data_IF_974164479763
#
_entry.id   IF_974164479763
#
_cell.length_a   1.000
_cell.length_b   1.000
_cell.length_c   1.000
_cell.angle_alpha   90.00
_cell.angle_beta   90.00
_cell.angle_gamma   90.00
#
_symmetry.space_group_name_H-M   'P 1'
#
loop_
_entity.id
_entity.type
_entity.pdbx_description
1 polymer ?
#
# COMPACT_ATOMS: atom_id res chain seq x y z
N UNK A 1 8.03 62.53 -17.41
CA UNK A 1 8.22 60.99 -16.64
C UNK A 1 8.86 60.34 -17.59
N UNK A 2 9.35 59.44 -16.98
CA UNK A 2 10.07 58.28 -17.85
C UNK A 2 9.45 57.32 -17.08
N UNK A 3 9.25 55.94 -18.16
CA UNK A 3 8.39 54.96 -17.47
C UNK A 3 9.43 53.94 -16.75
N UNK A 4 9.49 53.85 -15.38
CA UNK A 4 10.17 52.84 -14.65
C UNK A 4 10.55 51.75 -15.40
N UNK A 5 11.80 51.12 -15.22
CA UNK A 5 11.65 49.48 -16.39
C UNK A 5 11.97 49.03 -14.53
N UNK A 6 10.77 47.54 -14.40
CA UNK A 6 11.24 47.17 -13.38
C UNK A 6 11.58 45.91 -14.18
N UNK A 7 13.00 45.67 -13.70
CA UNK A 7 13.84 43.97 -14.23
C UNK A 7 13.50 43.09 -13.07
N UNK A 8 13.00 42.02 -13.92
CA UNK A 8 12.62 40.81 -13.29
C UNK A 8 13.82 40.52 -11.90
N UNK A 9 13.54 40.28 -11.12
CA UNK A 9 14.17 39.69 -9.79
C UNK A 9 14.78 38.43 -10.00
N UNK A 10 16.51 38.28 -10.36
CA UNK A 10 16.64 37.17 -10.83
C UNK A 10 16.25 35.81 -9.83
N UNK A 11 15.90 35.14 -9.78
CA UNK A 11 15.51 33.74 -9.27
C UNK A 11 17.08 32.94 -8.40
N UNK A 12 17.34 33.74 -7.54
CA UNK A 12 18.61 32.63 -7.03
C UNK A 12 18.61 31.30 -7.03
N UNK A 13 19.27 30.48 -8.47
CA UNK A 13 19.81 29.06 -8.75
C UNK A 13 20.52 28.92 -8.15
N UNK A 14 20.91 28.49 -6.55
CA UNK A 14 22.01 28.05 -6.30
C UNK A 14 22.61 26.66 -6.60
N UNK A 15 23.21 26.81 -7.64
CA UNK A 15 24.34 25.61 -7.89
C UNK A 15 25.30 25.31 -6.83
N UNK A 16 24.84 24.34 -6.46
CA UNK A 16 26.26 23.50 -5.40
C UNK A 16 26.94 22.20 -6.09
N UNK A 17 28.00 22.79 -5.76
CA UNK A 17 29.46 22.52 -6.66
C UNK A 17 29.84 20.93 -6.89
N UNK A 18 29.57 20.47 -7.70
CA UNK A 18 30.61 19.01 -8.05
C UNK A 18 31.40 18.68 -6.82
N UNK A 19 30.90 17.35 -6.39
CA UNK A 19 31.83 16.61 -5.31
C UNK A 19 31.59 15.08 -5.71
N UNK A 20 32.46 14.51 -6.34
CA UNK A 20 32.28 12.66 -6.61
C UNK A 20 31.29 11.96 -6.62
N UNK A 21 30.05 11.75 -8.04
CA UNK A 21 29.71 10.49 -8.20
C UNK A 21 28.49 9.91 -7.57
N UNK A 22 27.54 10.78 -6.74
CA UNK A 22 25.92 10.37 -6.38
C UNK A 22 25.32 12.04 -6.22
N UNK A 23 24.36 12.13 -7.52
CA UNK A 23 23.82 13.53 -7.58
C UNK A 23 22.67 12.95 -6.45
N UNK A 24 23.23 13.75 -5.14
CA UNK A 24 22.05 13.91 -4.04
C UNK A 24 20.93 15.12 -4.62
N UNK A 25 19.69 14.61 -5.10
CA UNK A 25 18.56 15.62 -5.17
C UNK A 25 18.35 15.81 -3.78
N UNK A 26 17.79 16.50 -2.73
CA UNK A 26 17.63 16.78 -1.58
C UNK A 26 16.44 17.46 -1.23
N UNK A 27 15.97 18.32 -2.42
CA UNK A 27 14.62 18.94 -2.33
C UNK A 27 13.83 18.30 -2.22
N UNK A 28 12.32 19.00 -1.90
CA UNK A 28 10.85 18.70 -2.18
C UNK A 28 10.62 19.45 -3.59
N UNK A 29 9.94 18.71 -4.57
CA UNK A 29 9.54 18.97 -5.91
C UNK A 29 7.98 19.90 -5.23
N UNK A 30 6.80 19.49 -5.12
CA UNK A 30 6.03 20.27 -4.81
C UNK A 30 5.37 20.21 -3.12
N UNK A 31 5.32 21.15 -2.26
CA UNK A 31 5.03 21.30 -0.54
C UNK A 31 3.92 21.76 -0.30
N UNK A 32 2.39 20.74 0.03
CA UNK A 32 1.05 21.02 0.05
C UNK A 32 0.97 21.01 1.78
N UNK A 33 1.21 21.91 2.13
CA UNK A 33 0.55 22.31 4.00
C UNK A 33 -0.98 22.34 4.50
N UNK A 34 -1.70 22.91 3.02
CA UNK A 34 -2.79 23.16 3.36
C UNK A 34 -3.57 22.19 3.23
N UNK A 35 -5.15 22.30 3.52
CA UNK A 35 -6.23 21.66 3.25
C UNK A 35 -7.15 21.62 1.50
N UNK A 36 -7.93 20.38 1.26
CA UNK A 36 -8.08 20.91 0.10
C UNK A 36 -7.68 21.04 -1.38
N UNK A 37 -6.49 20.79 -1.30
CA UNK A 37 -5.27 20.97 -2.52
C UNK A 37 -5.82 20.02 -3.78
N UNK A 38 -5.01 20.41 -5.25
CA UNK A 38 -5.31 19.66 -6.28
C UNK A 38 -4.10 19.18 -6.33
N UNK A 39 -3.61 18.58 -6.89
CA UNK A 39 -2.53 18.42 -8.20
C UNK A 39 -2.96 17.56 -9.51
N UNK A 40 -3.25 18.25 -10.29
CA UNK A 40 -3.19 17.02 -11.43
C UNK A 40 -2.20 17.56 -12.61
N UNK A 41 -1.86 16.44 -14.12
CA UNK A 41 -1.41 16.62 -14.53
C UNK A 41 0.02 17.08 -15.14
N UNK A 42 0.58 16.32 -13.86
CA UNK A 42 1.66 17.08 -13.32
C UNK A 42 3.05 15.78 -13.49
N UNK A 43 4.36 16.45 -14.25
CA UNK A 43 5.63 15.18 -14.24
C UNK A 43 6.66 16.34 -13.34
N UNK A 44 7.38 15.30 -12.32
CA UNK A 44 7.99 16.04 -11.51
C UNK A 44 9.19 15.07 -11.41
N UNK A 45 10.55 15.94 -11.74
CA UNK A 45 11.65 14.99 -12.26
C UNK A 45 12.59 15.47 -11.41
N UNK A 46 13.84 15.01 -10.61
CA UNK A 46 15.17 15.17 -9.91
C UNK A 46 14.48 15.59 -8.26
N UNK A 47 13.61 15.06 -7.77
CA UNK A 47 13.24 15.35 -6.20
C UNK A 47 13.64 14.52 -5.32
N UNK A 48 14.52 14.55 -4.18
CA UNK A 48 14.25 14.07 -2.95
C UNK A 48 12.63 13.14 -2.75
N UNK A 49 11.88 13.83 -2.70
CA UNK A 49 10.27 13.74 -2.18
C UNK A 49 9.62 14.61 -3.50
N UNK A 50 9.06 13.73 -4.41
CA UNK A 50 8.51 14.39 -5.47
C UNK A 50 7.05 15.46 -5.04
N UNK A 51 6.33 15.39 -4.54
CA UNK A 51 5.14 15.52 -3.54
C UNK A 51 4.71 15.36 -2.12
N UNK A 52 5.39 16.71 -1.23
CA UNK A 52 4.91 16.28 0.19
C UNK A 52 3.40 17.18 0.82
N UNK A 53 2.81 16.30 1.17
CA UNK A 53 1.46 16.28 1.82
C UNK A 53 1.26 16.51 3.33
N UNK A 54 1.43 18.05 4.17
CA UNK A 54 0.73 17.83 5.49
C UNK A 54 -0.35 18.12 5.95
N UNK A 55 -1.27 19.16 4.91
CA UNK A 55 -2.73 18.94 5.06
C UNK A 55 -3.65 17.79 4.50
N UNK A 56 -5.07 18.06 5.16
CA UNK A 56 -5.97 17.10 4.86
C UNK A 56 -6.89 17.11 3.61
N UNK A 57 -7.90 16.25 2.78
CA UNK A 57 -8.60 16.34 2.20
C UNK A 57 -7.76 16.35 0.65
N UNK A 58 -6.71 16.40 0.40
CA UNK A 58 -6.12 16.41 -0.75
C UNK A 58 -6.54 15.32 -2.07
N UNK A 59 -5.96 15.98 -3.30
CA UNK A 59 -6.29 15.31 -4.56
C UNK A 59 -5.24 15.12 -5.49
N UNK A 60 -4.77 14.01 -6.05
CA UNK A 60 -3.65 14.11 -6.67
C UNK A 60 -4.36 13.39 -7.79
N UNK A 61 -4.04 13.79 -9.12
CA UNK A 61 -4.63 12.86 -9.61
C UNK A 61 -3.27 12.99 -11.29
N UNK A 62 -3.20 12.01 -12.27
CA UNK A 62 -2.45 12.09 -13.23
C UNK A 62 -0.95 12.42 -13.31
N UNK A 63 -0.38 12.48 -12.04
CA UNK A 63 1.00 13.09 -11.84
C UNK A 63 2.01 11.58 -12.40
N UNK A 64 2.98 12.00 -12.79
CA UNK A 64 4.18 11.32 -13.06
C UNK A 64 5.17 11.70 -12.05
N UNK A 65 5.61 10.99 -11.05
CA UNK A 65 6.72 10.63 -10.38
C UNK A 65 7.64 10.16 -11.30
N UNK A 66 8.47 11.24 -11.13
CA UNK A 66 10.22 10.43 -11.78
C UNK A 66 11.56 10.78 -10.90
N UNK A 67 11.08 11.29 -10.03
CA UNK A 67 11.99 11.39 -8.79
C UNK A 67 12.92 10.58 -8.35
N UNK A 68 13.87 10.85 -7.66
CA UNK A 68 14.86 9.85 -6.57
C UNK A 68 14.32 8.67 -6.60
N UNK A 69 14.71 6.89 -6.64
CA UNK A 69 14.41 6.31 -6.85
C UNK A 69 14.23 5.76 -5.09
N UNK A 70 13.31 5.16 -5.02
CA UNK A 70 13.24 4.70 -3.44
C UNK A 70 13.97 3.56 -3.29
N UNK A 71 14.71 2.94 -3.90
CA UNK A 71 16.07 2.21 -3.64
C UNK A 71 16.77 2.86 -3.05
N UNK A 72 17.06 4.15 -3.46
CA UNK A 72 18.10 5.19 -3.16
C UNK A 72 17.52 6.43 -1.62
N UNK A 73 16.10 6.01 -1.02
CA UNK A 73 15.50 6.62 -0.15
C UNK A 73 15.08 8.12 -0.75
N UNK A 74 14.44 8.00 -1.83
CA UNK A 74 13.21 9.07 -2.62
C UNK A 74 12.08 8.64 -2.02
N UNK A 75 10.80 9.52 -2.29
CA UNK A 75 9.64 9.26 -2.42
C UNK A 75 8.99 10.24 -3.60
N UNK A 76 8.22 9.40 -4.16
CA UNK A 76 7.61 9.94 -5.11
C UNK A 76 6.13 10.86 -4.68
N UNK A 77 5.31 10.69 -3.35
CA UNK A 77 4.25 11.30 -3.01
C UNK A 77 4.96 11.15 -1.17
N UNK A 78 4.93 12.28 -0.89
CA UNK A 78 5.21 11.59 0.96
C UNK A 78 4.08 12.42 1.45
N UNK A 79 2.78 11.39 2.03
CA UNK A 79 1.48 11.88 3.38
C UNK A 79 2.27 11.88 4.62
N UNK A 80 2.85 13.14 5.09
CA UNK A 80 3.19 13.44 6.47
C UNK A 80 1.79 14.15 7.20
N UNK A 81 0.61 13.43 6.92
CA UNK A 81 -0.57 13.76 7.96
C UNK A 81 -1.03 12.72 8.55
N UNK A 82 -0.58 12.17 9.28
CA UNK A 82 -0.65 11.02 10.65
C UNK A 82 -2.32 11.33 11.20
N UNK A 83 -2.89 10.69 11.37
CA UNK A 83 -4.37 10.39 11.94
C UNK A 83 -5.61 11.51 11.10
N UNK A 84 -5.10 11.97 10.05
CA UNK A 84 -5.99 13.10 9.53
C UNK A 84 -5.55 13.51 7.91
N UNK A 85 -4.83 11.99 7.52
CA UNK A 85 -4.99 12.05 6.14
C UNK A 85 -6.33 12.48 4.93
N UNK A 86 -7.14 12.10 5.04
CA UNK A 86 -8.34 12.14 3.71
C UNK A 86 -7.69 12.84 2.38
N UNK A 87 -6.97 11.46 2.09
CA UNK A 87 -5.56 12.45 1.01
C UNK A 87 -6.68 11.20 -0.52
N UNK A 88 -6.59 11.61 -1.68
CA UNK A 88 -6.88 10.80 -2.43
C UNK A 88 -5.94 10.54 -3.84
N UNK A 89 -5.48 9.39 -3.94
CA UNK A 89 -4.50 9.14 -5.12
C UNK A 89 -4.72 8.60 -6.11
N UNK A 90 -4.82 9.28 -7.18
CA UNK A 90 -5.43 8.36 -8.36
C UNK A 90 -4.76 8.42 -10.00
N UNK A 91 -4.94 7.32 -10.59
CA UNK A 91 -4.29 7.48 -12.00
C UNK A 91 -2.41 8.00 -11.93
N UNK A 92 -1.98 7.61 -11.23
CA UNK A 92 -0.85 8.55 -11.11
C UNK A 92 0.01 7.36 -11.59
N UNK A 93 1.49 7.73 -12.07
CA UNK A 93 2.84 6.69 -12.62
C UNK A 93 3.44 7.30 -11.82
N UNK A 94 4.26 6.16 -11.05
CA UNK A 94 5.05 6.07 -10.11
C UNK A 94 6.79 5.74 -10.53
N UNK A 95 7.02 5.83 -11.15
CA UNK A 95 8.50 5.59 -12.00
C UNK A 95 9.90 5.30 -11.03
N UNK A 96 10.19 3.96 -10.21
CA UNK A 96 11.26 3.78 -9.13
C UNK A 96 11.19 4.46 -8.23
N UNK A 97 9.68 5.51 -7.83
CA UNK A 97 9.66 6.25 -6.89
C UNK A 97 8.13 5.68 -5.85
N UNK A 98 8.25 5.52 -4.64
CA UNK A 98 6.56 5.02 -4.18
C UNK A 98 6.06 6.34 -3.80
N UNK A 99 5.09 5.50 -2.82
CA UNK A 99 3.92 6.36 -1.96
C UNK A 99 4.55 6.01 -0.48
N UNK A 100 4.85 7.16 0.20
CA UNK A 100 4.84 6.97 1.94
C UNK A 100 4.01 7.13 2.81
N UNK A 101 2.51 6.82 3.62
CA UNK A 101 2.26 7.26 4.47
C UNK A 101 2.08 7.15 6.06
N UNK A 102 2.15 8.35 6.74
CA UNK A 102 2.27 7.89 8.28
C UNK A 102 0.89 7.69 9.00
N UNK A 103 0.75 7.17 9.58
CA UNK A 103 -0.72 6.60 10.24
C UNK A 103 -1.38 7.04 9.33
N UNK A 104 -1.94 6.72 8.26
CA UNK A 104 -3.33 6.98 7.38
C UNK A 104 -4.63 6.98 7.65
N UNK A 105 -5.56 8.09 7.52
CA UNK A 105 -6.69 7.82 7.99
C UNK A 105 -7.63 8.13 6.73
N UNK A 106 -8.43 7.57 6.06
CA UNK A 106 -9.18 7.49 4.77
C UNK A 106 -8.01 8.20 3.80
N UNK A 107 -7.32 7.39 3.51
CA UNK A 107 -6.38 7.23 2.08
C UNK A 107 -6.94 6.07 1.35
N UNK A 108 -7.05 6.63 -0.07
CA UNK A 108 -7.39 6.07 -1.15
C UNK A 108 -6.39 6.15 -2.07
N UNK A 109 -5.85 5.02 -2.81
CA UNK A 109 -4.83 4.93 -4.05
C UNK A 109 -5.41 4.14 -4.84
N UNK A 110 -5.43 4.66 -6.37
CA UNK A 110 -6.29 3.79 -6.93
C UNK A 110 -5.94 4.01 -8.46
N UNK A 111 -5.89 3.54 -9.18
CA UNK A 111 -5.44 3.29 -10.82
C UNK A 111 -4.11 3.59 -11.25
N UNK A 112 -3.52 3.67 -10.31
CA UNK A 112 -1.80 3.69 -10.62
C UNK A 112 -1.34 2.97 -10.82
N UNK A 113 -0.13 3.14 -11.86
CA UNK A 113 1.39 2.34 -11.86
C UNK A 113 2.50 2.44 -11.17
N UNK A 114 2.95 1.47 -10.93
CA UNK A 114 4.02 1.53 -10.27
C UNK A 114 4.79 0.92 -10.92
N UNK A 115 6.39 1.21 -11.09
CA UNK A 115 7.11 0.74 -11.81
C UNK A 115 8.56 0.50 -11.12
N UNK A 116 9.61 -0.52 -11.48
CA UNK A 116 10.81 -0.61 -10.89
C UNK A 116 10.98 -0.99 -9.40
N UNK A 117 10.29 -1.60 -8.69
CA UNK A 117 10.62 -1.96 -7.46
C UNK A 117 9.58 -0.82 -6.74
N UNK A 118 8.77 0.19 -7.42
CA UNK A 118 8.05 1.24 -6.86
C UNK A 118 7.22 0.77 -5.37
N UNK A 119 6.97 1.06 -4.61
CA UNK A 119 6.06 0.23 -3.36
C UNK A 119 5.18 1.78 -2.57
N UNK A 120 4.10 1.06 -1.99
CA UNK A 120 3.60 1.90 -1.27
C UNK A 120 4.15 1.09 0.55
N UNK A 121 4.13 2.36 1.15
CA UNK A 121 5.13 2.50 2.44
C UNK A 121 4.04 2.53 3.81
N UNK A 122 3.34 2.08 4.28
CA UNK A 122 2.87 2.88 5.51
C UNK A 122 3.92 2.67 6.88
N UNK A 123 3.67 3.73 7.44
CA UNK A 123 4.85 3.84 8.35
C UNK A 123 3.21 3.99 9.86
N UNK A 124 3.87 3.15 11.02
CA UNK A 124 3.27 3.00 12.51
C UNK A 124 3.90 4.15 13.21
N UNK A 125 3.51 5.33 13.43
CA UNK A 125 3.81 6.50 14.48
C UNK A 125 3.31 6.18 15.63
N UNK A 126 2.24 6.20 15.69
CA UNK A 126 1.18 5.83 16.91
C UNK A 126 0.22 5.00 16.62
N UNK A 127 0.38 3.89 15.27
CA UNK A 127 -0.30 2.51 15.36
C UNK A 127 -1.00 2.53 14.93
N UNK A 128 -1.60 3.82 13.78
CA UNK A 128 -2.89 4.32 13.21
C UNK A 128 -2.99 3.44 11.70
N UNK A 129 -3.97 2.57 11.49
CA UNK A 129 -4.32 2.84 9.73
C UNK A 129 -5.79 2.44 9.72
N UNK A 130 -6.52 3.44 9.58
CA UNK A 130 -7.87 3.33 9.06
C UNK A 130 -8.45 3.36 8.17
N UNK A 131 -9.52 3.21 7.60
CA UNK A 131 -10.61 3.22 5.86
C UNK A 131 -9.60 3.82 5.20
N UNK A 132 -8.78 3.07 4.71
CA UNK A 132 -7.43 3.28 3.74
C UNK A 132 -7.78 1.78 2.79
N UNK A 133 -7.93 2.49 0.97
CA UNK A 133 -8.05 2.00 0.05
C UNK A 133 -7.02 1.64 -0.92
N UNK A 134 -6.36 0.92 -0.99
CA UNK A 134 -4.88 0.43 -1.59
C UNK A 134 -5.69 -0.27 -2.67
N UNK A 135 -6.46 0.23 -4.18
CA UNK A 135 -7.24 -1.13 -4.99
C UNK A 135 -6.56 -0.37 -6.95
N UNK A 136 -6.86 -1.37 -7.15
CA UNK A 136 -6.57 -1.26 -8.72
C UNK A 136 -5.80 -0.79 -9.64
N UNK A 137 -4.82 -0.78 -8.78
CA UNK A 137 -2.87 -0.20 -9.25
C UNK A 137 -2.24 -1.95 -9.83
N UNK A 138 -1.46 -1.19 -11.03
CA UNK A 138 -0.62 -1.90 -11.14
C UNK A 138 0.87 -1.56 -10.66
N UNK A 139 1.53 -2.99 -10.64
CA UNK A 139 2.67 -2.59 -9.70
C UNK A 139 3.73 -4.07 -10.52
N UNK A 140 4.88 -3.38 -11.32
CA UNK A 140 5.56 -3.96 -12.29
C UNK A 140 7.39 -3.80 -11.75
N UNK A 141 7.87 -5.27 -11.22
CA UNK A 141 9.27 -5.09 -10.71
C UNK A 141 10.49 -6.32 -11.29
N UNK A 142 11.12 -6.72 -10.39
CA UNK A 142 12.60 -6.98 -11.05
C UNK A 142 12.40 -8.90 -10.60
N UNK A 143 11.74 -8.82 -10.23
CA UNK A 143 11.86 -10.32 -9.60
C UNK A 143 12.67 -10.70 -7.99
N UNK A 144 13.02 -9.37 -7.70
CA UNK A 144 13.53 -9.65 -6.39
C UNK A 144 12.95 -9.78 -4.90
N UNK A 145 11.21 -9.61 -5.30
CA UNK A 145 10.55 -9.87 -3.86
C UNK A 145 10.66 -8.74 -3.30
N UNK A 146 10.46 -7.80 -3.65
CA UNK A 146 9.77 -6.19 -3.38
C UNK A 146 8.01 -6.71 -3.07
N UNK A 147 8.27 -6.62 -1.96
CA UNK A 147 6.57 -5.84 -1.52
C UNK A 147 5.74 -4.87 -1.90
N UNK A 148 4.15 -5.37 -2.76
CA UNK A 148 3.98 -3.92 -3.51
C UNK A 148 3.66 -2.75 -2.33
N UNK A 149 3.17 -3.52 -0.94
CA UNK A 149 2.56 -2.69 0.34
C UNK A 149 3.42 -2.92 1.18
N UNK A 150 4.19 -2.09 2.35
CA UNK A 150 4.85 -2.65 2.96
C UNK A 150 4.64 -1.67 4.69
N UNK A 151 4.94 -2.51 5.46
CA UNK A 151 4.47 -1.87 7.18
C UNK A 151 5.77 -1.14 7.40
N UNK A 152 6.41 0.19 8.04
CA UNK A 152 7.19 0.01 8.78
C UNK A 152 6.62 0.33 9.75
N UNK A 153 7.09 -0.40 10.85
CA UNK A 153 6.66 -0.78 12.29
C UNK A 153 7.91 -0.35 13.57
N UNK A 154 8.94 -0.04 12.84
CA UNK A 154 10.32 1.09 13.27
C UNK A 154 10.08 1.32 14.56
N UNK A 155 9.14 2.48 14.85
CA UNK A 155 8.10 2.85 16.06
C UNK A 155 7.52 2.61 16.70
N UNK A 156 6.64 1.82 16.50
CA UNK A 156 5.89 0.94 17.38
C UNK A 156 4.81 -0.23 15.86
N UNK A 157 4.08 -1.30 16.92
CA UNK A 157 3.48 -1.77 15.97
C UNK A 157 1.63 -1.43 15.68
N UNK A 158 1.08 -1.68 14.41
CA UNK A 158 -0.15 -1.29 14.25
C UNK A 158 -0.99 -1.75 15.38
N UNK A 159 -1.75 -0.95 16.12
CA UNK A 159 -2.58 -1.85 16.99
C UNK A 159 -4.26 -0.67 16.75
N UNK A 160 -4.15 -0.37 16.07
CA UNK A 160 -5.69 0.49 15.70
C UNK A 160 -5.99 0.36 13.96
N UNK A 161 -5.95 -0.83 13.28
CA UNK A 161 -6.25 -1.32 12.11
C UNK A 161 -8.38 -1.29 11.71
N UNK A 162 -8.53 -0.49 11.22
CA UNK A 162 -10.10 -0.78 10.97
C UNK A 162 -10.22 0.05 8.98
N UNK A 163 -11.15 -0.92 8.84
CA UNK A 163 -11.45 -0.71 7.41
C UNK A 163 -10.22 -0.65 6.48
N UNK A 164 -9.58 -1.35 6.23
CA UNK A 164 -8.44 -1.71 5.56
C UNK A 164 -8.34 -2.30 4.48
N UNK A 165 -8.46 -2.21 3.05
CA UNK A 165 -8.86 -2.38 1.92
C UNK A 165 -7.53 -2.39 1.03
N UNK A 166 -6.31 -3.64 1.12
CA UNK A 166 -5.91 -3.84 -0.08
C UNK A 166 -5.97 -4.86 -1.25
N UNK A 167 -6.68 -4.46 -2.34
CA UNK A 167 -6.76 -5.75 -3.02
C UNK A 167 -7.03 -5.12 -4.40
N UNK A 168 -7.21 -6.31 -5.67
CA UNK A 168 -7.56 -5.95 -7.25
C UNK A 168 -6.02 -5.26 -7.31
N UNK A 169 -5.08 -5.25 -6.95
CA UNK A 169 -4.03 -4.91 -7.48
C UNK A 169 -3.65 -6.43 -8.73
N UNK A 170 -2.95 -5.55 -10.44
CA UNK A 170 -2.18 -6.82 -10.45
C UNK A 170 -0.70 -5.98 -10.35
N UNK A 171 0.00 -7.46 -10.11
CA UNK A 171 1.56 -7.51 -9.96
C UNK A 171 2.12 -8.80 -10.67
N UNK A 172 3.11 -8.04 -11.25
CA UNK A 172 4.24 -8.58 -11.96
C UNK A 172 5.87 -8.35 -11.37
N UNK A 173 6.39 -9.33 -11.47
CA UNK A 173 7.98 -8.94 -10.84
C UNK A 173 7.89 -8.99 -9.34
N UNK A 174 7.06 -8.47 -8.39
CA UNK A 174 7.06 -8.31 -7.33
C UNK A 174 6.40 -9.05 -6.30
N UNK A 175 6.04 -9.01 -4.92
CA UNK A 175 5.68 -9.78 -4.07
C UNK A 175 4.25 -9.34 -3.94
N UNK A 176 3.11 -10.00 -4.15
CA UNK A 176 1.44 -9.39 -3.59
C UNK A 176 1.33 -9.18 -2.16
N UNK A 177 0.65 -8.24 -1.59
CA UNK A 177 0.12 -8.50 -0.11
C UNK A 177 -1.34 -7.59 -0.63
N UNK A 178 -2.16 -8.19 0.62
CA UNK A 178 -3.73 -7.99 0.52
C UNK A 178 -4.23 -8.13 1.29
N UNK A 179 -5.27 -7.75 1.89
CA UNK A 179 -6.18 -7.57 2.86
C UNK A 179 -7.30 -9.05 2.75
N UNK A 180 -7.71 -9.56 1.40
CA UNK A 180 -8.57 -9.84 1.02
C UNK A 180 -7.37 -11.00 0.73
N UNK A 181 -7.70 -12.68 0.46
CA UNK A 181 -7.35 -13.95 0.26
C UNK A 181 -8.18 -14.87 -0.18
N UNK A 182 -7.83 -15.82 -1.34
CA UNK A 182 -8.87 -16.67 -1.70
C UNK A 182 -7.64 -18.44 -2.20
N UNK A 183 -7.62 -19.59 -1.35
CA UNK A 183 -7.24 -20.28 -1.18
C UNK A 183 -7.39 -22.15 -1.37
N UNK A 184 -6.50 -22.85 -1.63
CA UNK A 184 -7.39 -24.08 -1.59
C UNK A 184 -6.26 -24.98 -1.63
N UNK A 185 -7.14 -25.74 -0.93
CA UNK A 185 -6.08 -27.50 -0.49
C UNK A 185 -6.96 -28.34 -0.20
N UNK A 186 -6.22 -29.59 -1.31
CA UNK A 186 -7.05 -30.82 -1.54
C UNK A 186 -6.20 -31.58 -0.22
N UNK A 187 -6.63 -32.48 0.09
CA UNK A 187 -5.94 -33.56 1.56
C UNK A 187 -7.07 -34.87 1.70
N UNK A 188 -6.65 -35.76 2.32
CA UNK A 188 -6.72 -37.05 2.74
C UNK A 188 -6.85 -37.05 4.18
N UNK A 189 -7.88 -37.08 4.81
CA UNK A 189 -7.82 -36.98 6.28
C UNK A 189 -8.85 -36.52 6.62
N UNK A 190 -9.08 -35.66 7.75
CA UNK A 190 -9.87 -35.16 8.81
C UNK A 190 -9.39 -33.54 8.77
N UNK A 191 -8.52 -32.93 8.65
CA UNK A 191 -7.59 -31.73 8.83
C UNK A 191 -7.14 -30.98 7.18
N UNK A 192 -7.66 -29.84 6.95
CA UNK A 192 -7.07 -29.43 6.24
C UNK A 192 -6.80 -27.66 6.80
N UNK A 193 -5.39 -27.41 6.14
CA UNK A 193 -5.36 -25.95 6.63
C UNK A 193 -4.67 -24.91 5.45
N UNK A 194 -5.15 -23.88 5.26
CA UNK A 194 -4.83 -22.51 4.21
C UNK A 194 -3.99 -22.03 5.28
N UNK A 195 -2.66 -22.22 4.31
CA UNK A 195 -1.57 -20.71 5.24
C UNK A 195 -1.44 -19.21 4.03
N UNK A 196 -1.93 -18.07 4.97
CA UNK A 196 -1.77 -16.84 4.07
C UNK A 196 -1.21 -16.06 4.46
N UNK A 197 -0.41 -16.66 5.22
CA UNK A 197 0.98 -15.82 6.07
C UNK A 197 1.50 -15.03 4.53
N UNK A 198 1.82 -15.35 3.61
CA UNK A 198 2.70 -14.86 2.61
C UNK A 198 1.91 -13.65 1.26
N UNK A 199 0.53 -13.88 1.46
CA UNK A 199 -0.38 -12.75 1.09
C UNK A 199 -1.18 -12.00 2.25
N UNK A 200 -1.33 -12.15 3.25
CA UNK A 200 -1.71 -11.22 4.15
C UNK A 200 -1.22 -9.85 4.27
N UNK A 201 -1.40 -8.84 4.49
CA UNK A 201 -0.63 -7.82 5.06
C UNK A 201 -0.69 -7.99 6.07
N UNK A 202 -1.16 -7.66 7.21
CA UNK A 202 -1.34 -8.07 8.83
C UNK A 202 -1.31 -8.92 9.20
N UNK A 203 -0.34 -9.19 10.40
CA UNK A 203 0.02 -10.35 11.07
C UNK A 203 -1.17 -10.81 11.82
N UNK A 204 -1.57 -11.94 11.60
CA UNK A 204 -2.83 -12.83 12.80
C UNK A 204 -4.29 -11.96 12.77
N UNK A 205 -4.70 -11.42 11.78
CA UNK A 205 -5.63 -10.28 11.81
C UNK A 205 -6.73 -10.92 10.85
N UNK A 206 -6.75 -12.31 10.52
CA UNK A 206 -8.32 -12.38 9.58
C UNK A 206 -9.51 -12.97 10.84
N UNK A 207 -10.39 -11.82 10.13
CA UNK A 207 -11.64 -11.24 10.68
C UNK A 207 -12.48 -11.66 10.31
N UNK A 208 -12.77 -12.43 9.24
CA UNK A 208 -14.01 -13.13 8.62
C UNK A 208 -13.15 -14.24 7.63
N UNK A 209 -14.11 -14.88 7.24
CA UNK A 209 -13.30 -16.49 6.49
C UNK A 209 -15.15 -17.13 6.28
N UNK A 210 -14.76 -16.88 5.08
CA UNK A 210 -15.85 -18.34 3.87
C UNK A 210 -15.50 -19.09 3.50
N UNK A 211 -15.89 -20.36 3.87
CA UNK A 211 -15.09 -21.84 3.22
C UNK A 211 -16.25 -22.57 2.63
N UNK A 212 -15.55 -23.60 1.53
CA UNK A 212 -16.49 -24.76 1.43
C UNK A 212 -15.58 -25.89 1.51
N UNK A 213 -16.27 -27.20 1.93
CA UNK A 213 -15.39 -28.52 1.70
C UNK A 213 -15.89 -29.17 0.75
N UNK A 214 -15.17 -29.51 -0.19
CA UNK A 214 -16.15 -29.94 -1.19
C UNK A 214 -15.20 -31.51 -1.39
N UNK A 215 -16.05 -32.26 -0.64
CA UNK A 215 -15.93 -33.58 -0.38
C UNK A 215 -16.88 -34.69 -2.08
N UNK A 216 -17.10 -35.88 -1.60
CA UNK A 216 -16.82 -36.72 -3.40
C UNK A 216 -18.47 -36.86 -2.97
N UNK A 217 -19.05 -37.76 -2.92
CA UNK A 217 -20.30 -39.07 -2.69
C UNK A 217 -20.39 -38.89 -0.48
N UNK A 218 -19.78 -38.44 0.12
CA UNK A 218 -19.72 -38.35 1.39
C UNK A 218 -20.17 -36.74 1.97
N UNK A 219 -20.83 -36.90 2.89
CA UNK A 219 -21.40 -35.69 3.96
C UNK A 219 -20.71 -35.70 5.64
N UNK A 220 -19.58 -35.51 5.35
CA UNK A 220 -18.83 -35.75 6.73
C UNK A 220 -19.56 -34.09 7.66
N UNK A 221 -19.68 -34.21 8.86
CA UNK A 221 -19.63 -33.05 9.65
C UNK A 221 -18.29 -32.58 9.67
N UNK A 222 -18.51 -30.70 9.41
CA UNK A 222 -17.24 -30.30 9.28
C UNK A 222 -17.05 -28.71 9.91
N UNK A 223 -16.09 -28.29 10.47
CA UNK A 223 -16.27 -26.92 11.18
C UNK A 223 -14.68 -26.19 11.02
N UNK A 224 -14.99 -25.23 10.97
CA UNK A 224 -14.15 -24.22 11.18
C UNK A 224 -13.18 -24.10 12.44
N UNK A 225 -11.86 -24.62 12.80
CA UNK A 225 -11.21 -24.66 13.90
C UNK A 225 -10.44 -23.61 14.71
N UNK A 226 -9.56 -22.81 13.19
CA UNK A 226 -8.53 -22.00 13.82
C UNK A 226 -8.76 -20.95 12.82
N UNK A 227 -8.38 -19.91 13.22
CA UNK A 227 -7.57 -19.25 12.06
C UNK A 227 -6.32 -18.23 12.13
N UNK A 228 -6.03 -18.23 13.59
CA UNK A 228 -4.19 -18.28 14.11
C UNK A 228 -3.42 -18.05 13.07
N UNK A 229 -2.41 -17.27 13.13
CA UNK A 229 -1.06 -17.34 12.65
C UNK A 229 -1.55 -17.03 11.09
N UNK A 230 -2.58 -16.33 10.28
CA UNK A 230 -3.39 -15.95 8.94
C UNK A 230 -3.33 -17.80 8.21
N UNK A 231 -3.45 -18.74 9.30
CA UNK A 231 -3.72 -19.88 8.94
C UNK A 231 -5.28 -20.25 8.94
N UNK A 232 -5.92 -20.56 7.65
CA UNK A 232 -7.37 -21.63 8.35
C UNK A 232 -7.53 -22.55 7.95
N UNK A 233 -7.91 -23.52 9.67
CA UNK A 233 -7.84 -25.34 9.25
C UNK A 233 -9.21 -25.33 9.76
N UNK A 234 -9.70 -26.04 8.91
CA UNK A 234 -11.25 -26.91 9.13
C UNK A 234 -10.71 -28.26 9.42
N UNK A 235 -11.54 -29.03 9.95
CA UNK A 235 -11.36 -30.11 10.45
C UNK A 235 -13.26 -31.04 10.36
N UNK A 236 -12.89 -32.31 9.86
CA UNK A 236 -14.20 -32.96 9.86
C UNK A 236 -14.02 -34.12 10.74
N UNK A 237 -15.52 -34.88 11.27
CA UNK A 237 -15.41 -35.73 12.09
C UNK A 237 -14.92 -37.58 11.81
N UNK A 238 -15.10 -37.72 9.97
CA UNK A 238 -14.56 -38.58 10.07
C UNK A 238 -13.76 -38.59 8.71
N UNK A 239 -12.58 -39.29 8.45
CA UNK A 239 -11.50 -38.88 7.28
C UNK A 239 -12.57 -39.03 6.20
N UNK A 240 -11.97 -37.63 5.23
CA UNK A 240 -12.09 -37.89 3.80
C UNK A 240 -11.77 -37.49 3.07
N UNK A 241 -11.73 -37.64 1.67
CA UNK A 241 -11.00 -36.84 0.37
C UNK A 241 -11.40 -35.74 -0.23
N UNK A 242 -11.20 -34.12 0.07
CA UNK A 242 -11.70 -33.51 -0.26
C UNK A 242 -10.69 -32.26 -0.53
N UNK A 243 -11.39 -31.54 -1.30
CA UNK A 243 -10.92 -29.98 -1.28
C UNK A 243 -10.93 -29.02 -0.27
N UNK A 244 -10.63 -28.29 0.34
CA UNK A 244 -10.94 -27.02 0.84
C UNK A 244 -10.95 -25.99 0.54
N UNK A 245 -11.80 -24.69 -0.05
CA UNK A 245 -11.67 -23.38 -0.65
C UNK A 245 -11.75 -22.38 0.36
N UNK A 246 -11.08 -21.86 0.89
CA UNK A 246 -11.30 -20.51 1.63
C UNK A 246 -10.99 -18.82 0.83
N UNK A 247 -12.49 -18.37 1.08
CA UNK A 247 -11.86 -16.98 0.91
C UNK A 247 -11.91 -16.31 2.78
N UNK A 248 -10.96 -14.90 2.83
CA UNK A 248 -10.45 -14.52 4.05
C UNK A 248 -10.33 -13.31 3.96
N UNK A 249 -10.88 -12.42 4.83
CA UNK A 249 -10.49 -10.92 4.77
C UNK A 249 -10.06 -10.48 6.40
N UNK A 250 -9.56 -9.21 6.17
CA UNK A 250 -8.71 -8.84 7.47
C UNK A 250 -9.67 -7.28 7.90
N UNK A 251 -10.59 -7.11 6.83
CA UNK A 251 -11.41 -6.48 7.22
C UNK A 251 -12.70 -6.60 8.26
N UNK A 252 -12.76 -6.32 9.53
CA UNK A 252 -14.43 -5.96 9.95
C UNK A 252 -15.15 -4.95 10.08
N UNK A 253 -16.46 -4.89 9.72
CA UNK A 253 -17.15 -3.83 9.98
C UNK A 253 -18.17 -4.05 11.76
N UNK A 254 -17.76 -2.96 12.05
CA UNK A 254 -18.73 -3.39 13.75
C UNK A 254 -19.83 -2.49 13.25
N UNK A 255 -20.84 -3.36 13.49
CA UNK A 255 -22.29 -2.85 13.84
C UNK A 255 -22.18 -2.23 15.21
N UNK A 256 -21.76 -0.68 15.01
CA UNK A 256 -22.39 -0.02 15.99
C UNK A 256 -23.45 0.77 15.98
#
# INVERSE_FOLDING_TARGET
MKPSSETPSSANTSTSAQTTGRKIFPGIGINIIGNDNAITDVVIFSASIGIMISGQANMITGVHCYNKATALGGAGIYIRAPGLTQTRIANCYLDYTGIVAEDPVQLHITGSFFLGNAFILIKSLEGIVRSVNIVDNMFSGDYTGVNIVQLDQSKGPFTNIDQVVVDRNSVEGMTRKSTVARGSIWGNGTTWTVDFSRVLLFPNLINNVQYTLQAGASFPNHMLRNVSGNRVTVESDTPVSATLHVSVDQCMIDYT
#
